data_IF_325242416856
#
_entry.id   IF_325242416856
#
_cell.length_a   1.000
_cell.length_b   1.000
_cell.length_c   1.000
_cell.angle_alpha   90.00
_cell.angle_beta   90.00
_cell.angle_gamma   90.00
#
_symmetry.space_group_name_H-M   'P 1'
#
loop_
_entity.id
_entity.type
_entity.pdbx_description
1 polymer ?
#
# COMPACT_ATOMS: atom_id res chain seq x y z
N UNK A 1 -31.94 7.56 -20.07
CA UNK A 1 -31.49 6.35 -19.06
C UNK A 1 -30.50 5.72 -19.45
N UNK A 2 -29.67 5.45 -19.20
CA UNK A 2 -28.32 5.23 -19.05
C UNK A 2 -27.85 3.87 -19.05
N UNK A 3 -28.30 2.37 -19.44
CA UNK A 3 -27.80 1.40 -18.63
C UNK A 3 -26.23 0.88 -17.97
N UNK A 4 -25.82 1.38 -17.47
CA UNK A 4 -24.68 0.93 -16.92
C UNK A 4 -24.49 -0.59 -16.86
N UNK A 5 -23.21 -0.52 -17.50
CA UNK A 5 -22.95 -2.09 -18.07
C UNK A 5 -22.18 -2.19 -17.02
N UNK A 6 -22.34 -3.11 -16.19
CA UNK A 6 -21.73 -3.77 -15.02
C UNK A 6 -20.86 -4.40 -15.69
N UNK A 7 -19.22 -4.65 -15.46
CA UNK A 7 -18.11 -5.56 -15.87
C UNK A 7 -17.80 -6.93 -14.88
N UNK A 8 -18.18 -8.06 -15.69
CA UNK A 8 -18.05 -9.51 -15.36
C UNK A 8 -16.85 -9.69 -15.05
N UNK A 9 -16.36 -9.69 -13.08
CA UNK A 9 -15.49 -10.00 -12.40
C UNK A 9 -15.21 -11.22 -12.47
N UNK A 10 -14.19 -11.63 -12.97
CA UNK A 10 -13.37 -13.08 -12.73
C UNK A 10 -13.63 -13.61 -11.46
N UNK A 11 -14.37 -14.47 -11.42
CA UNK A 11 -14.01 -15.53 -10.26
C UNK A 11 -13.08 -16.14 -10.06
N UNK A 12 -12.38 -15.28 -8.94
CA UNK A 12 -10.98 -16.50 -8.77
C UNK A 12 -11.45 -17.04 -7.37
N UNK A 13 -11.59 -18.31 -7.23
CA UNK A 13 -12.02 -18.99 -6.12
C UNK A 13 -10.04 -19.88 -5.56
N UNK A 14 -10.04 -19.31 -4.92
CA UNK A 14 -8.85 -20.17 -3.97
C UNK A 14 -9.42 -21.13 -3.20
N UNK A 15 -9.17 -22.13 -2.60
CA UNK A 15 -9.42 -23.16 -1.82
C UNK A 15 -8.50 -22.90 -0.63
N UNK A 16 -9.17 -23.16 0.62
CA UNK A 16 -8.34 -22.34 2.05
C UNK A 16 -7.40 -24.01 2.04
N UNK A 17 -6.15 -23.97 2.07
CA UNK A 17 -5.86 -24.80 2.06
C UNK A 17 -4.99 -24.61 3.92
N UNK A 18 -5.19 -25.79 4.73
CA UNK A 18 -4.84 -25.81 6.49
C UNK A 18 -3.07 -26.45 6.39
N UNK A 19 -2.51 -25.40 6.06
CA UNK A 19 -1.32 -25.61 6.27
C UNK A 19 -1.06 -24.79 7.51
N UNK A 20 -0.83 -25.64 8.60
CA UNK A 20 -0.55 -25.31 10.36
C UNK A 20 1.12 -25.16 10.18
N UNK A 21 1.49 -24.56 10.36
CA UNK A 21 3.07 -24.16 10.99
C UNK A 21 3.01 -23.07 12.45
N UNK A 22 2.85 -23.95 13.63
CA UNK A 22 3.41 -23.29 14.80
C UNK A 22 4.64 -22.52 14.54
N UNK A 23 5.09 -21.39 14.76
CA UNK A 23 6.11 -20.67 14.94
C UNK A 23 5.96 -20.04 16.63
N UNK A 24 6.74 -20.50 17.31
CA UNK A 24 6.39 -20.28 18.91
C UNK A 24 6.38 -18.80 19.53
N UNK A 25 7.37 -17.70 18.32
CA UNK A 25 7.95 -16.28 18.71
C UNK A 25 7.73 -15.77 17.28
N UNK A 26 6.62 -15.48 16.68
CA UNK A 26 6.28 -14.48 15.98
C UNK A 26 5.82 -12.94 16.48
N UNK A 27 6.28 -12.33 15.88
CA UNK A 27 5.90 -11.02 16.42
C UNK A 27 5.31 -10.11 14.49
N UNK A 28 4.00 -10.27 14.96
CA UNK A 28 3.38 -9.23 13.61
C UNK A 28 3.86 -7.57 13.46
N UNK A 29 4.44 -7.20 13.06
CA UNK A 29 4.28 -5.32 12.62
C UNK A 29 3.44 -5.26 11.98
N UNK A 30 2.46 -4.73 12.30
CA UNK A 30 1.22 -3.97 11.25
C UNK A 30 1.65 -2.40 11.14
N UNK A 31 2.60 -1.71 11.77
CA UNK A 31 3.24 -0.34 11.47
C UNK A 31 3.90 -0.78 10.47
N UNK A 32 4.24 -1.48 10.11
CA UNK A 32 5.69 -1.67 8.93
C UNK A 32 4.89 -2.34 7.74
N UNK A 33 4.30 -3.43 8.05
CA UNK A 33 3.56 -3.75 6.85
C UNK A 33 2.30 -2.50 6.43
N UNK A 34 2.02 -1.46 7.13
CA UNK A 34 1.19 0.06 6.65
C UNK A 34 2.46 0.32 5.81
N UNK A 35 3.84 0.79 7.01
CA UNK A 35 4.45 1.71 5.93
C UNK A 35 4.90 1.15 4.47
N UNK A 36 5.84 -0.30 4.43
CA UNK A 36 5.71 -1.09 3.15
C UNK A 36 4.69 -0.67 1.92
N UNK A 37 3.54 -0.69 2.79
CA UNK A 37 2.27 -0.59 1.32
C UNK A 37 2.36 0.63 1.04
N UNK A 38 2.30 1.85 1.73
CA UNK A 38 2.75 3.05 1.04
C UNK A 38 3.64 3.36 0.42
N UNK A 39 5.06 2.83 0.49
CA UNK A 39 5.95 2.74 -0.36
C UNK A 39 5.73 2.10 -1.59
N UNK A 40 4.81 0.73 -1.17
CA UNK A 40 4.51 0.38 -2.74
C UNK A 40 3.71 1.56 -3.69
N UNK A 41 2.77 1.54 -3.22
CA UNK A 41 1.91 2.86 -3.57
C UNK A 41 2.50 3.77 -4.18
N UNK A 42 3.62 4.68 -3.38
CA UNK A 42 3.92 6.02 -3.94
C UNK A 42 4.79 5.57 -5.20
N UNK A 43 6.00 4.85 -4.97
CA UNK A 43 6.89 4.47 -5.83
C UNK A 43 5.75 3.63 -7.36
N UNK A 44 4.95 3.17 -7.60
CA UNK A 44 4.54 2.77 -8.65
C UNK A 44 3.65 3.86 -8.89
N UNK A 45 3.05 4.69 -8.31
CA UNK A 45 2.14 5.04 -8.89
C UNK A 45 0.52 4.76 -8.57
N UNK A 46 0.13 4.05 -7.26
CA UNK A 46 -0.89 3.06 -7.78
C UNK A 46 -1.96 3.70 -7.42
N UNK A 47 -3.20 3.78 -7.77
CA UNK A 47 -4.40 4.41 -7.03
C UNK A 47 -4.27 3.84 -5.74
N UNK A 48 -5.01 4.63 -4.38
CA UNK A 48 -4.94 4.16 -3.34
C UNK A 48 -6.55 3.23 -2.91
N UNK A 49 -6.95 3.00 -4.22
CA UNK A 49 -8.05 1.82 -4.19
C UNK A 49 -7.72 0.47 -4.32
N UNK A 50 -6.26 0.27 -4.36
CA UNK A 50 -5.08 -0.81 -4.98
C UNK A 50 -5.31 -1.83 -3.98
N UNK A 51 -5.51 -0.63 -2.30
CA UNK A 51 -5.34 -1.90 -1.17
C UNK A 51 -7.21 -2.62 -0.79
N UNK A 52 -8.21 -2.36 -1.82
CA UNK A 52 -9.09 -2.72 -1.14
C UNK A 52 -9.79 -3.40 -2.13
N UNK A 53 -8.73 -4.14 -3.13
CA UNK A 53 -8.94 -5.00 -3.84
C UNK A 53 -9.39 -6.10 -3.22
N UNK A 54 -10.30 -7.00 -3.88
CA UNK A 54 -10.85 -8.24 -3.41
C UNK A 54 -9.51 -9.53 -2.99
N UNK A 55 -8.81 -9.29 -4.39
CA UNK A 55 -7.72 -10.33 -4.98
C UNK A 55 -6.27 -9.77 -4.24
N UNK A 56 -6.08 -8.30 -3.80
CA UNK A 56 -5.14 -8.04 -2.86
C UNK A 56 -5.50 -8.46 -1.40
N UNK A 57 -6.38 -8.35 -0.77
CA UNK A 57 -7.00 -8.79 0.31
C UNK A 57 -6.62 -10.28 0.56
N UNK A 58 -7.00 -10.96 -0.38
CA UNK A 58 -6.99 -12.23 -0.64
C UNK A 58 -5.90 -12.97 -0.50
N UNK A 59 -4.70 -12.22 -1.04
CA UNK A 59 -3.27 -12.41 -1.51
C UNK A 59 -2.59 -12.09 0.25
N UNK A 60 -2.33 -11.23 0.53
CA UNK A 60 -2.28 -10.93 1.84
C UNK A 60 -3.12 -11.50 3.08
N UNK A 61 -4.32 -12.04 2.90
CA UNK A 61 -4.64 -13.33 4.04
C UNK A 61 -4.32 -14.69 4.06
N UNK A 62 -3.34 -14.82 2.55
CA UNK A 62 -3.06 -15.84 2.11
C UNK A 62 -1.61 -16.04 2.99
N UNK A 63 -0.97 -15.11 2.80
CA UNK A 63 0.54 -14.56 3.59
C UNK A 63 0.75 -14.36 4.99
N UNK A 64 -0.77 -14.11 5.22
CA UNK A 64 -0.62 -13.77 7.24
C UNK A 64 -1.85 -13.65 7.48
N UNK A 65 -2.39 -14.84 8.86
CA UNK A 65 -3.38 -14.57 9.28
C UNK A 65 -4.32 -13.33 10.13
N UNK A 66 -2.92 -12.43 10.25
CA UNK A 66 -2.97 -10.88 11.39
C UNK A 66 -3.15 -10.23 10.10
N UNK A 67 -3.42 -9.99 8.65
CA UNK A 67 -3.52 -9.11 7.80
C UNK A 67 -5.06 -8.58 8.07
N UNK A 68 -5.35 -7.31 8.61
CA UNK A 68 -6.74 -6.70 8.75
C UNK A 68 -6.38 -6.18 7.45
N UNK A 69 -7.93 -5.79 6.96
CA UNK A 69 -8.09 -5.16 5.81
C UNK A 69 -7.85 -3.13 5.99
N UNK A 70 -7.31 -2.83 5.10
CA UNK A 70 -7.01 -1.43 5.31
C UNK A 70 -8.34 -0.56 4.10
N UNK A 71 -8.24 0.44 4.64
CA UNK A 71 -9.50 1.24 3.44
C UNK A 71 -8.70 2.17 2.94
N UNK A 72 -9.10 2.84 1.77
CA UNK A 72 -8.64 3.97 0.92
C UNK A 72 -8.36 5.19 1.78
N UNK A 73 -8.78 5.42 2.65
CA UNK A 73 -8.42 6.40 3.52
C UNK A 73 -7.57 6.02 4.17
N UNK A 74 -7.38 5.12 4.96
CA UNK A 74 -5.74 4.49 5.47
C UNK A 74 -4.94 4.75 4.94
N UNK A 75 -5.19 3.81 3.81
CA UNK A 75 -3.88 4.12 2.43
C UNK A 75 -3.22 5.35 2.44
N UNK A 76 -4.52 6.50 2.27
CA UNK A 76 -3.97 7.77 1.91
C UNK A 76 -3.33 8.57 2.87
N UNK A 77 -3.66 8.14 4.11
CA UNK A 77 -3.31 8.56 5.29
C UNK A 77 -1.92 8.32 5.83
N UNK A 78 -2.14 7.02 5.57
CA UNK A 78 0.35 6.15 5.47
C UNK A 78 0.99 6.86 4.29
N UNK A 79 0.61 7.27 3.50
CA UNK A 79 1.34 7.81 2.11
C UNK A 79 1.34 9.34 2.50
N UNK A 80 0.31 9.87 3.33
CA UNK A 80 0.73 11.38 3.67
C UNK A 80 1.88 11.53 4.54
N UNK A 81 2.09 10.53 5.61
CA UNK A 81 3.24 10.18 6.56
C UNK A 81 4.74 9.83 5.94
N UNK A 82 4.42 9.00 5.22
CA UNK A 82 5.62 8.54 4.35
C UNK A 82 5.99 10.07 3.93
N UNK A 83 4.98 10.53 2.98
CA UNK A 83 5.49 11.88 1.77
C UNK A 83 6.44 12.87 3.38
N UNK A 84 5.24 13.25 3.96
CA UNK A 84 5.79 14.58 4.79
C UNK A 84 7.38 13.86 5.85
N UNK A 85 7.70 12.67 6.34
CA UNK A 85 8.73 12.21 6.68
C UNK A 85 9.97 12.13 5.32
N UNK A 86 10.07 11.82 4.52
CA UNK A 86 11.03 12.21 3.04
C UNK A 86 11.22 13.64 2.88
N UNK A 87 9.93 14.30 2.77
CA UNK A 87 9.85 15.60 2.63
C UNK A 87 10.63 16.53 3.71
N UNK A 88 10.87 15.90 4.97
CA UNK A 88 11.53 16.84 5.73
C UNK A 88 13.09 15.93 5.60
N UNK A 89 13.45 14.55 5.41
CA UNK A 89 14.61 14.29 4.69
C UNK A 89 15.53 15.08 3.87
N UNK A 90 14.41 15.01 2.62
CA UNK A 90 14.72 16.30 1.45
C UNK A 90 15.07 17.36 1.58
N UNK A 91 14.22 17.91 2.51
CA UNK A 91 14.23 19.67 3.18
C UNK A 91 16.05 19.52 3.46
N UNK A 92 15.88 18.91 4.54
CA UNK A 92 17.75 18.93 5.31
C UNK A 92 18.69 18.50 4.13
N UNK A 93 18.59 17.87 3.24
CA UNK A 93 19.49 17.56 1.87
C UNK A 93 19.70 18.58 1.34
N UNK A 94 18.45 19.64 1.27
CA UNK A 94 19.09 20.65 -0.19
C UNK A 94 19.21 21.80 0.68
N UNK A 95 19.32 22.01 2.12
CA UNK A 95 19.95 23.22 2.72
C UNK A 95 21.76 22.73 2.02
N UNK A 96 22.26 21.58 2.27
CA UNK A 96 23.23 21.40 1.85
C UNK A 96 23.88 21.91 0.58
N UNK A 97 23.06 22.05 0.14
CA UNK A 97 23.28 22.66 -1.89
C UNK A 97 23.41 24.09 -1.87
N UNK A 98 24.48 24.15 -2.69
CA UNK A 98 24.75 25.52 -2.80
C UNK A 98 23.91 26.33 -4.21
N UNK A 99 23.87 25.20 -5.01
CA UNK A 99 23.21 25.74 -6.45
C UNK A 99 22.48 25.06 -6.82
N UNK A 100 21.11 25.30 -6.97
CA UNK A 100 19.98 23.98 -7.43
C UNK A 100 19.67 24.60 -8.51
N UNK A 101 19.29 23.67 -9.74
CA UNK A 101 18.15 24.32 -11.53
C UNK A 101 16.88 23.42 -10.90
N UNK A 102 15.60 24.34 -11.56
CA UNK A 102 14.65 23.84 -11.17
C UNK A 102 13.93 23.79 -12.82
N UNK A 103 13.46 22.58 -12.88
CA UNK A 103 12.88 22.48 -13.94
C UNK A 103 11.27 22.18 -14.09
N UNK A 104 10.39 22.80 -15.13
CA UNK A 104 9.00 22.39 -14.93
C UNK A 104 8.58 22.11 -16.16
N UNK A 105 8.08 20.58 -16.09
CA UNK A 105 7.17 20.72 -17.58
C UNK A 105 5.54 20.78 -17.34
N UNK A 106 5.39 21.63 -18.29
CA UNK A 106 4.24 22.22 -18.58
C UNK A 106 3.15 21.64 -19.54
#
# INVERSE_FOLDING_TARGET
>A
MGSKKTQKVLAVEFKEADSGFTVSNFTYDRSRVRELASHMILYNEYPFSLIEYVIFNKFMSAITPYWEKMSRAAAKNECMKTYETEKIKLKALLKLVNKAHITTDM
#
